data_IF_601353776633
#
_entry.id   IF_601353776633
#
_cell.length_a   1.000
_cell.length_b   1.000
_cell.length_c   1.000
_cell.angle_alpha   90.00
_cell.angle_beta   90.00
_cell.angle_gamma   90.00
#
_symmetry.space_group_name_H-M   'P 1'
#
loop_
_entity.id
_entity.type
_entity.pdbx_description
1 polymer ?
#
# COMPACT_ATOMS: atom_id res chain seq x y z
N UNK A 1 18.70 -22.28 20.13
CA UNK A 1 17.61 -23.22 18.93
C UNK A 1 18.35 -23.18 17.85
N UNK A 2 18.96 -21.64 17.57
CA UNK A 2 19.32 -20.94 16.70
C UNK A 2 20.68 -22.01 15.57
N UNK A 3 21.59 -22.37 16.22
CA UNK A 3 22.41 -23.01 15.31
C UNK A 3 22.39 -24.34 14.71
N UNK A 4 20.83 -25.60 15.41
CA UNK A 4 20.18 -26.37 14.56
C UNK A 4 18.99 -25.96 13.55
N UNK A 5 19.20 -24.89 13.31
CA UNK A 5 17.85 -24.80 12.71
C UNK A 5 18.35 -24.18 11.32
N UNK A 6 20.07 -24.28 11.22
CA UNK A 6 20.42 -23.60 9.50
C UNK A 6 19.95 -22.67 9.32
N UNK A 7 19.19 -21.80 9.70
CA UNK A 7 18.89 -20.49 9.04
C UNK A 7 19.96 -19.40 9.86
N UNK A 8 20.21 -18.32 8.24
CA UNK A 8 20.60 -17.30 8.60
C UNK A 8 19.99 -16.35 10.08
N UNK A 9 21.17 -15.63 10.62
CA UNK A 9 21.10 -14.37 11.13
C UNK A 9 20.03 -13.54 10.60
N UNK A 10 20.02 -13.04 9.20
CA UNK A 10 19.38 -12.15 8.36
C UNK A 10 17.42 -12.62 8.69
N UNK A 11 17.33 -14.37 8.20
CA UNK A 11 16.48 -14.62 8.08
C UNK A 11 15.81 -14.68 9.29
N UNK A 12 16.40 -14.75 10.49
CA UNK A 12 15.73 -14.89 11.69
C UNK A 12 15.21 -13.98 12.20
N UNK A 13 15.65 -12.92 12.16
CA UNK A 13 15.59 -11.09 12.07
C UNK A 13 14.32 -10.87 11.26
N UNK A 14 14.25 -11.03 10.65
CA UNK A 14 12.99 -10.95 9.03
C UNK A 14 11.84 -11.38 9.51
N UNK A 15 11.85 -12.74 10.12
CA UNK A 15 10.88 -13.98 10.85
C UNK A 15 10.55 -12.78 11.84
N UNK A 16 11.59 -12.64 12.65
CA UNK A 16 11.05 -11.73 14.38
C UNK A 16 10.37 -10.25 13.50
N UNK A 17 10.87 -9.52 12.62
CA UNK A 17 10.28 -8.22 12.31
C UNK A 17 8.96 -8.54 12.28
N UNK A 18 8.57 -9.44 11.01
CA UNK A 18 7.47 -9.87 10.34
C UNK A 18 6.21 -10.73 11.70
N UNK A 19 6.67 -10.72 12.99
CA UNK A 19 5.87 -11.69 13.93
C UNK A 19 5.77 -12.99 13.90
N UNK A 20 6.54 -13.78 12.93
CA UNK A 20 6.71 -15.13 12.93
C UNK A 20 6.63 -16.05 14.09
N UNK A 21 7.41 -15.02 15.36
CA UNK A 21 7.35 -15.62 16.78
C UNK A 21 6.57 -15.16 17.69
N UNK A 22 5.01 -14.37 17.33
CA UNK A 22 4.58 -14.02 18.41
C UNK A 22 3.43 -14.75 18.92
N UNK A 23 2.96 -15.90 18.42
CA UNK A 23 2.42 -16.86 18.97
C UNK A 23 3.29 -18.00 19.96
N UNK A 24 4.61 -18.02 19.93
CA UNK A 24 5.87 -18.18 20.67
C UNK A 24 5.77 -17.42 22.19
N UNK A 25 6.11 -15.75 21.93
CA UNK A 25 5.79 -14.91 22.91
C UNK A 25 4.64 -14.94 23.76
N UNK A 26 3.76 -15.42 23.11
CA UNK A 26 2.37 -15.31 23.86
C UNK A 26 1.90 -16.45 24.80
N UNK A 27 3.04 -17.54 24.14
CA UNK A 27 2.55 -18.70 25.03
C UNK A 27 3.60 -18.81 26.32
N UNK A 28 5.00 -18.19 26.16
CA UNK A 28 6.25 -18.10 27.04
C UNK A 28 5.49 -16.90 28.11
N UNK A 29 4.63 -16.04 27.82
CA UNK A 29 4.29 -14.88 28.26
C UNK A 29 5.04 -13.46 28.58
N UNK A 30 6.22 -13.65 27.58
CA UNK A 30 7.82 -13.10 28.15
C UNK A 30 8.06 -12.20 26.86
N UNK A 31 8.07 -11.05 27.10
CA UNK A 31 8.55 -9.89 26.45
C UNK A 31 7.34 -9.76 24.99
N UNK A 32 7.88 -8.44 24.42
CA UNK A 32 7.27 -8.81 22.95
C UNK A 32 8.01 -8.77 21.68
N UNK A 33 7.65 -8.51 20.10
CA UNK A 33 8.05 -8.31 19.57
C UNK A 33 9.45 -7.75 19.11
N UNK A 34 9.47 -6.49 19.85
CA UNK A 34 10.74 -5.47 19.76
C UNK A 34 11.69 -5.87 20.80
N UNK A 35 11.71 -6.57 22.03
CA UNK A 35 12.10 -7.67 22.34
C UNK A 35 13.10 -8.22 22.04
N UNK A 36 12.34 -9.07 21.08
CA UNK A 36 13.06 -10.08 20.37
C UNK A 36 13.84 -9.63 19.64
N UNK A 37 13.47 -8.72 18.67
CA UNK A 37 14.31 -8.13 17.55
C UNK A 37 15.69 -7.87 18.11
N UNK A 38 15.64 -6.76 19.27
CA UNK A 38 16.63 -6.47 19.67
C UNK A 38 17.81 -7.39 20.49
N UNK A 39 16.99 -8.56 21.34
CA UNK A 39 18.11 -10.07 21.39
C UNK A 39 18.41 -10.54 20.41
N UNK A 40 17.79 -10.72 18.81
CA UNK A 40 18.47 -11.34 17.99
C UNK A 40 19.36 -10.42 17.67
N UNK A 41 19.25 -9.05 17.48
CA UNK A 41 20.55 -7.72 17.36
C UNK A 41 21.87 -8.15 18.05
N UNK A 42 21.47 -8.64 19.46
CA UNK A 42 22.66 -9.12 20.61
C UNK A 42 23.18 -10.47 19.67
N UNK A 43 24.86 -9.84 19.77
CA UNK A 43 25.44 -11.41 18.62
C UNK A 43 25.26 -12.65 19.51
N UNK A 44 25.37 -13.44 19.25
CA UNK A 44 25.55 -14.94 20.03
C UNK A 44 26.58 -14.96 20.59
N UNK A 45 26.95 -15.43 21.80
CA UNK A 45 27.89 -15.46 22.89
C UNK A 45 28.85 -16.36 21.91
N UNK A 46 30.52 -15.78 22.36
CA UNK A 46 31.29 -16.15 22.11
C UNK A 46 31.60 -17.86 21.36
N UNK A 47 32.24 -18.67 20.22
CA UNK A 47 32.35 -19.61 20.27
C UNK A 47 32.78 -20.42 21.41
N UNK A 48 32.45 -21.22 21.49
CA UNK A 48 32.97 -22.81 22.60
C UNK A 48 34.00 -22.77 21.92
N UNK A 49 35.30 -22.77 23.32
CA UNK A 49 36.27 -23.59 22.62
C UNK A 49 36.15 -25.16 22.34
N UNK A 50 36.99 -25.40 21.45
CA UNK A 50 37.16 -26.90 21.08
C UNK A 50 36.65 -27.70 22.30
N UNK A 51 37.26 -27.73 23.59
CA UNK A 51 37.12 -28.30 24.55
C UNK A 51 35.79 -28.55 25.45
N UNK A 52 34.99 -27.77 24.98
CA UNK A 52 33.83 -27.68 25.55
C UNK A 52 32.64 -27.46 24.27
N UNK A 53 32.99 -28.24 22.99
CA UNK A 53 31.68 -28.42 22.19
C UNK A 53 31.55 -29.45 22.59
N UNK A 54 30.08 -30.29 22.14
CA UNK A 54 29.15 -31.37 22.00
C UNK A 54 30.24 -32.70 21.64
N UNK A 55 30.42 -33.53 22.38
CA UNK A 55 31.28 -34.87 21.93
C UNK A 55 29.86 -35.67 21.26
N UNK A 56 30.29 -36.47 20.37
CA UNK A 56 29.11 -37.27 20.23
C UNK A 56 28.43 -38.54 21.35
N UNK A 57 27.42 -38.38 21.39
CA UNK A 57 26.86 -39.46 22.75
C UNK A 57 26.45 -38.83 23.95
N UNK A 58 27.00 -37.19 24.00
CA UNK A 58 26.79 -36.42 24.95
C UNK A 58 25.15 -36.08 25.06
N UNK A 59 24.56 -36.43 26.12
CA UNK A 59 23.37 -36.17 26.22
C UNK A 59 23.31 -34.27 26.70
N UNK A 60 22.35 -33.37 26.72
CA UNK A 60 22.00 -32.23 26.73
C UNK A 60 21.01 -31.83 27.85
N UNK A 61 21.38 -31.00 29.00
CA UNK A 61 20.57 -31.26 30.19
C UNK A 61 19.47 -30.23 29.84
N UNK A 62 18.43 -30.67 30.48
CA UNK A 62 16.79 -30.39 30.27
C UNK A 62 16.82 -28.76 30.80
N UNK A 63 17.64 -27.76 30.46
CA UNK A 63 17.42 -26.03 30.64
C UNK A 63 16.62 -25.48 30.33
N UNK A 64 15.43 -26.16 29.21
CA UNK A 64 13.93 -25.85 28.67
C UNK A 64 14.71 -24.71 27.82
N UNK A 65 13.56 -23.26 27.28
CA UNK A 65 14.19 -22.38 26.42
C UNK A 65 14.68 -21.11 26.97
N UNK A 66 15.98 -21.65 27.23
CA UNK A 66 17.22 -20.49 27.35
C UNK A 66 17.48 -18.82 26.68
N UNK A 67 16.92 -19.16 25.17
CA UNK A 67 16.73 -18.38 24.46
C UNK A 67 15.83 -17.07 25.25
N UNK A 68 14.25 -17.65 25.69
CA UNK A 68 13.36 -16.45 25.64
C UNK A 68 13.82 -15.96 27.06
N UNK A 69 14.25 -16.93 28.04
CA UNK A 69 14.37 -16.71 29.71
C UNK A 69 15.90 -15.73 29.65
N UNK A 70 16.35 -15.43 28.79
CA UNK A 70 17.59 -14.67 28.59
C UNK A 70 17.17 -13.21 27.99
N UNK A 71 16.00 -12.95 27.66
CA UNK A 71 16.01 -12.25 26.76
C UNK A 71 15.49 -11.14 27.80
N UNK A 72 15.82 -9.50 27.54
CA UNK A 72 15.75 -8.18 28.27
C UNK A 72 14.14 -7.67 27.59
N UNK A 73 13.64 -7.52 28.78
CA UNK A 73 12.42 -6.77 28.47
C UNK A 73 12.01 -5.92 29.01
N UNK A 74 11.08 -4.87 28.23
CA UNK A 74 11.18 -3.64 28.37
C UNK A 74 11.24 -2.57 27.04
N UNK A 75 10.83 -2.79 26.08
CA UNK A 75 11.40 -2.14 24.95
C UNK A 75 9.72 -2.12 24.69
N UNK A 76 9.55 -0.90 24.21
CA UNK A 76 8.04 -0.41 23.66
C UNK A 76 7.19 -1.43 22.47
N UNK A 77 6.39 -1.78 22.80
CA UNK A 77 5.44 -2.35 21.44
C UNK A 77 5.74 -1.45 20.33
N UNK A 78 6.15 -2.22 19.34
CA UNK A 78 6.14 -2.10 18.33
C UNK A 78 4.58 -1.42 17.80
N UNK A 79 4.56 -0.30 17.46
CA UNK A 79 3.42 0.39 16.75
C UNK A 79 2.37 -0.24 15.57
N UNK A 80 1.36 -0.09 15.17
CA UNK A 80 0.46 -1.09 14.28
C UNK A 80 1.30 -0.25 12.53
N UNK A 81 1.45 1.04 12.80
CA UNK A 81 1.99 1.79 11.33
C UNK A 81 3.16 1.32 10.71
N UNK A 82 3.87 0.82 11.97
CA UNK A 82 5.81 0.15 11.57
C UNK A 82 5.49 -1.03 11.49
N UNK A 83 4.77 -1.66 12.16
CA UNK A 83 4.33 -3.30 11.77
C UNK A 83 3.90 -3.25 10.29
N UNK A 84 2.91 -2.50 9.46
CA UNK A 84 2.73 -2.71 8.66
C UNK A 84 3.19 -2.23 7.38
N UNK A 85 4.50 -1.47 8.26
CA UNK A 85 5.46 -0.93 6.72
C UNK A 85 6.71 -1.95 6.89
N UNK A 86 6.65 -2.64 7.77
CA UNK A 86 8.01 -4.03 7.79
C UNK A 86 7.22 -4.95 6.82
N UNK A 87 6.26 -5.08 6.88
CA UNK A 87 5.43 -6.08 6.26
C UNK A 87 5.48 -5.34 4.88
N UNK A 88 5.21 -4.51 3.87
CA UNK A 88 5.39 -4.11 3.06
C UNK A 88 7.44 -3.97 3.13
N UNK A 89 7.95 -3.52 3.48
CA UNK A 89 8.99 -3.81 3.00
C UNK A 89 10.12 -4.76 2.82
N UNK A 90 9.30 -6.36 3.20
CA UNK A 90 10.21 -7.42 3.56
C UNK A 90 8.87 -8.53 2.80
N UNK A 91 7.66 -8.16 2.65
CA UNK A 91 7.03 -9.18 1.83
C UNK A 91 5.75 -8.06 0.73
N UNK A 92 6.35 -7.03 0.51
CA UNK A 92 5.60 -6.29 -0.32
C UNK A 92 4.06 -6.65 -0.11
N UNK A 93 3.15 -6.79 0.86
CA UNK A 93 1.84 -6.91 1.31
C UNK A 93 1.78 -6.41 2.42
N UNK A 94 0.77 -6.19 2.91
CA UNK A 94 0.14 -5.85 3.99
C UNK A 94 -0.83 -7.29 5.03
N UNK A 95 -0.46 -7.33 5.82
CA UNK A 95 -1.10 -8.51 6.44
C UNK A 95 -1.79 -8.31 8.08
N UNK A 96 -1.17 -7.65 8.54
CA UNK A 96 -2.00 -6.76 9.68
C UNK A 96 -2.93 -5.86 9.99
N UNK A 97 -2.89 -5.48 8.86
CA UNK A 97 -3.77 -3.86 8.52
C UNK A 97 -3.38 -3.17 7.29
N UNK A 98 -4.52 -2.85 6.93
CA UNK A 98 -4.50 -2.28 5.24
C UNK A 98 -3.58 -1.05 5.22
N UNK A 99 -2.56 -0.90 4.41
CA UNK A 99 -1.79 0.64 4.62
C UNK A 99 -2.59 2.14 4.59
N UNK A 100 -4.25 1.97 4.30
CA UNK A 100 -4.62 2.92 4.12
C UNK A 100 -5.47 3.47 5.26
N UNK A 101 -5.28 2.15 6.20
CA UNK A 101 -6.10 2.94 7.88
C UNK A 101 -5.36 3.81 8.94
N UNK A 102 -3.82 3.98 8.10
CA UNK A 102 -3.24 4.94 9.15
C UNK A 102 -3.55 6.51 8.10
N UNK A 103 -4.50 6.20 7.08
CA UNK A 103 -4.72 7.52 6.66
C UNK A 103 -6.39 7.62 6.97
N UNK A 104 -6.66 7.31 8.24
CA UNK A 104 -8.19 6.76 7.98
C UNK A 104 -8.90 8.07 8.87
N UNK A 105 -7.84 9.38 9.72
CA UNK A 105 -8.01 10.51 10.08
C UNK A 105 -8.55 11.57 8.93
N UNK A 106 -7.71 11.46 7.75
CA UNK A 106 -7.50 12.46 7.01
C UNK A 106 -8.68 12.28 6.03
N UNK A 107 -8.76 10.47 5.56
CA UNK A 107 -9.85 10.42 4.66
C UNK A 107 -11.24 10.65 4.87
N UNK A 108 -11.35 10.27 6.39
CA UNK A 108 -12.92 10.69 6.82
C UNK A 108 -12.90 12.82 6.67
N UNK A 109 -11.76 13.55 6.79
CA UNK A 109 -11.94 14.75 7.15
C UNK A 109 -12.35 15.10 5.55
N UNK A 110 -11.72 14.96 4.46
CA UNK A 110 -12.35 14.81 2.96
C UNK A 110 -13.17 14.42 2.87
N UNK A 111 -13.91 13.15 3.07
CA UNK A 111 -15.46 12.70 2.76
C UNK A 111 -15.06 12.04 1.69
N UNK A 112 -13.97 10.95 2.06
CA UNK A 112 -13.97 10.04 0.87
C UNK A 112 -15.12 8.63 0.94
N UNK A 113 -15.28 8.40 -0.27
CA UNK A 113 -16.41 7.07 -0.33
C UNK A 113 -15.52 5.98 0.23
N UNK A 114 -15.88 5.23 0.87
CA UNK A 114 -14.94 3.59 0.44
C UNK A 114 -15.64 2.39 -0.72
N UNK A 115 -14.84 1.79 -1.32
CA UNK A 115 -15.10 0.89 -2.36
C UNK A 115 -16.02 0.44 -2.45
N UNK A 116 -16.40 -0.36 -0.80
CA UNK A 116 -17.73 -0.98 -0.99
C UNK A 116 -19.21 -0.08 -0.71
N UNK A 117 -19.13 0.76 -0.86
CA UNK A 117 -20.14 1.59 -0.52
C UNK A 117 -20.35 2.02 -1.68
N UNK A 118 -19.58 1.98 -3.21
CA UNK A 118 -20.49 2.87 -4.05
C UNK A 118 -21.15 2.28 -4.96
N UNK A 119 -21.39 1.07 -4.79
CA UNK A 119 -22.23 0.21 -5.44
C UNK A 119 -23.93 0.49 -5.12
N UNK A 120 -24.08 0.68 -3.74
CA UNK A 120 -25.19 1.85 -3.50
C UNK A 120 -25.28 3.01 -4.18
N UNK A 121 -24.89 3.88 -4.77
CA UNK A 121 -24.90 4.93 -4.82
C UNK A 121 -25.47 4.76 -6.53
N UNK A 122 -26.10 6.24 -6.74
CA UNK A 122 -26.52 6.26 -8.08
C UNK A 122 -25.53 6.42 -8.60
N UNK A 123 -25.28 6.17 -9.94
CA UNK A 123 -24.87 6.60 -11.27
C UNK A 123 -24.67 7.93 -11.44
N UNK A 124 -23.35 7.92 -11.94
CA UNK A 124 -23.20 10.11 -11.97
C UNK A 124 -22.85 10.97 -10.53
N UNK A 125 -23.24 9.66 -9.61
CA UNK A 125 -22.70 10.75 -8.03
C UNK A 125 -21.90 11.13 -7.86
N UNK A 126 -20.82 11.97 -7.88
CA UNK A 126 -19.70 12.62 -7.61
C UNK A 126 -19.32 12.35 -6.11
N UNK A 127 -17.74 11.70 -6.22
CA UNK A 127 -17.07 11.20 -5.25
C UNK A 127 -15.64 11.48 -5.24
N UNK A 128 -15.31 11.24 -3.72
CA UNK A 128 -13.44 11.01 -3.51
C UNK A 128 -13.25 9.66 -3.22
N UNK A 129 -12.60 9.17 -3.71
CA UNK A 129 -12.05 7.72 -3.37
C UNK A 129 -11.13 7.41 -3.17
N UNK A 130 -10.25 6.92 -2.30
CA UNK A 130 -8.93 6.58 -1.65
C UNK A 130 -8.43 5.32 -2.10
N UNK A 131 -7.20 5.30 -2.31
CA UNK A 131 -6.23 4.05 -1.94
C UNK A 131 -5.10 3.88 -2.64
N UNK A 132 -4.90 2.51 -2.33
CA UNK A 132 -2.97 2.11 -2.79
C UNK A 132 -3.51 1.91 -4.38
N UNK A 133 -2.85 2.13 -5.26
CA UNK A 133 -2.50 2.13 -7.18
C UNK A 133 -2.15 0.54 -6.91
N UNK A 134 -2.94 -0.46 -7.58
CA UNK A 134 -2.52 -2.14 -7.09
C UNK A 134 -2.85 -2.02 -8.91
N UNK A 135 -2.57 -1.32 -9.95
CA UNK A 135 -2.91 -1.66 -11.40
C UNK A 135 -3.29 -0.29 -12.48
N UNK A 136 -2.14 -0.10 -13.44
CA UNK A 136 -2.40 0.58 -14.30
C UNK A 136 -2.31 0.19 -15.91
N UNK A 137 -3.20 0.54 -16.52
CA UNK A 137 -3.80 0.64 -18.04
C UNK A 137 -3.50 1.26 -19.05
N UNK A 138 -3.14 0.98 -19.81
CA UNK A 138 -3.09 2.49 -21.06
C UNK A 138 -3.69 2.19 -22.48
N UNK A 139 -4.81 1.31 -22.51
CA UNK A 139 -4.95 0.91 -23.93
C UNK A 139 -5.27 1.73 -24.85
N UNK A 140 -4.68 1.59 -26.21
CA UNK A 140 -4.73 2.28 -27.23
C UNK A 140 -6.07 3.20 -27.87
N UNK A 141 -6.40 3.84 -28.12
CA UNK A 141 -7.91 4.51 -28.46
C UNK A 141 -7.92 5.30 -30.16
N UNK A 142 -9.03 5.21 -30.65
CA UNK A 142 -8.82 5.11 -32.08
C UNK A 142 -8.63 6.87 -31.97
N UNK A 143 -7.59 7.05 -32.92
CA UNK A 143 -7.31 8.48 -33.13
C UNK A 143 -5.97 8.80 -32.56
N UNK A 144 -5.14 7.97 -31.90
CA UNK A 144 -3.59 8.18 -31.24
C UNK A 144 -3.79 8.48 -29.95
N UNK A 145 -5.23 9.03 -29.31
CA UNK A 145 -5.38 9.20 -27.77
C UNK A 145 -5.35 8.09 -26.69
N UNK A 146 -4.87 8.07 -26.13
CA UNK A 146 -4.69 6.86 -24.76
C UNK A 146 -5.47 7.04 -23.75
N UNK A 147 -6.24 6.48 -23.09
CA UNK A 147 -7.09 6.40 -21.73
C UNK A 147 -6.15 5.65 -20.56
N UNK A 148 -6.51 6.12 -19.50
CA UNK A 148 -5.65 5.68 -18.28
C UNK A 148 -6.88 4.90 -17.73
N UNK A 149 -6.51 3.76 -17.00
CA UNK A 149 -7.43 2.90 -15.97
C UNK A 149 -6.45 2.67 -15.07
N UNK A 150 -6.65 3.62 -13.86
CA UNK A 150 -6.37 2.95 -12.37
C UNK A 150 -7.14 2.20 -11.75
N UNK A 151 -6.62 1.18 -10.89
CA UNK A 151 -6.80 0.26 -10.11
C UNK A 151 -6.60 0.95 -9.02
N UNK A 152 -7.63 1.31 -7.91
CA UNK A 152 -6.72 1.82 -6.75
C UNK A 152 -7.87 0.74 -5.70
N UNK A 153 -7.40 0.45 -4.46
CA UNK A 153 -7.62 -0.55 -3.58
C UNK A 153 -7.51 0.20 -2.26
N UNK A 154 -8.90 0.11 -1.33
CA UNK A 154 -8.52 0.71 -0.36
C UNK A 154 -9.02 -0.02 1.38
N UNK A 155 -9.11 -0.94 0.92
CA UNK A 155 -8.91 -2.03 2.24
C UNK A 155 -10.24 -2.77 2.14
N UNK A 156 -11.15 -2.26 1.85
CA UNK A 156 -12.84 -2.63 1.69
C UNK A 156 -12.98 -3.41 0.03
N UNK A 157 -12.11 -3.33 -0.63
CA UNK A 157 -12.27 -3.41 -1.82
C UNK A 157 -11.73 -2.53 -3.27
N UNK A 158 -11.53 -2.87 -4.59
CA UNK A 158 -10.88 -2.11 -5.22
C UNK A 158 -12.20 -1.43 -6.11
N UNK A 159 -11.57 -0.18 -6.62
CA UNK A 159 -12.38 0.72 -7.43
C UNK A 159 -11.18 1.05 -8.67
N UNK A 160 -12.34 1.02 -9.78
CA UNK A 160 -11.55 1.42 -11.35
C UNK A 160 -11.76 2.99 -11.74
N UNK A 161 -10.76 3.56 -11.98
CA UNK A 161 -11.12 4.91 -12.53
C UNK A 161 -10.26 5.09 -13.79
N UNK A 162 -11.41 5.94 -14.29
CA UNK A 162 -10.61 6.18 -15.88
C UNK A 162 -10.81 7.67 -16.10
N UNK A 163 -9.63 7.99 -16.22
CA UNK A 163 -8.51 8.88 -16.90
C UNK A 163 -8.85 9.31 -18.27
N UNK A 164 -9.85 10.12 -18.95
CA UNK A 164 -9.36 10.77 -20.19
C UNK A 164 -8.87 12.10 -20.21
N UNK A 165 -9.06 12.50 -21.82
CA UNK A 165 -7.51 13.45 -21.83
C UNK A 165 -7.50 14.73 -21.30
N UNK A 166 -8.85 15.42 -20.75
CA UNK A 166 -8.81 16.29 -19.98
C UNK A 166 -8.58 15.92 -18.60
N UNK A 167 -8.99 15.08 -18.09
CA UNK A 167 -8.34 14.61 -16.79
C UNK A 167 -6.75 14.06 -16.66
N UNK A 168 -6.18 13.58 -17.95
CA UNK A 168 -5.20 13.34 -17.66
C UNK A 168 -3.95 14.67 -17.66
N UNK A 169 -4.38 15.60 -18.49
CA UNK A 169 -3.70 16.92 -18.56
C UNK A 169 -3.94 17.89 -17.44
N UNK A 170 -4.90 17.97 -15.96
CA UNK A 170 -4.82 18.00 -14.96
C UNK A 170 -3.51 17.46 -13.63
N UNK A 171 -3.62 15.89 -14.12
CA UNK A 171 -3.06 14.92 -13.08
C UNK A 171 -1.67 14.76 -13.52
N UNK A 172 -1.28 15.42 -14.84
CA UNK A 172 -0.28 14.79 -15.14
C UNK A 172 0.47 14.13 -14.71
N UNK A 173 1.87 13.48 -14.42
CA UNK A 173 3.15 12.61 -14.13
C UNK A 173 2.44 11.88 -12.92
N UNK A 174 1.73 12.36 -12.14
CA UNK A 174 0.80 11.62 -11.04
C UNK A 174 0.24 10.31 -11.09
N UNK A 175 0.02 10.01 -12.48
CA UNK A 175 -1.22 8.93 -12.36
C UNK A 175 0.25 7.91 -13.04
N UNK A 176 1.37 8.02 -13.29
CA UNK A 176 2.40 6.95 -13.45
C UNK A 176 3.31 6.79 -12.49
N UNK A 177 3.49 8.10 -11.55
CA UNK A 177 4.59 7.83 -10.60
C UNK A 177 3.78 7.43 -8.89
N UNK A 178 2.82 7.57 -8.68
CA UNK A 178 1.98 7.88 -7.52
C UNK A 178 1.80 6.62 -7.04
N UNK A 179 1.81 5.99 -5.82
CA UNK A 179 1.10 4.83 -5.02
C UNK A 179 -0.23 5.18 -4.60
N UNK A 180 0.12 5.85 -3.23
CA UNK A 180 -1.27 5.97 -2.82
C UNK A 180 -2.07 7.79 -3.89
N UNK A 181 -3.54 7.11 -3.89
CA UNK A 181 -4.11 8.42 -4.80
C UNK A 181 -5.65 8.67 -4.05
N UNK A 182 -5.99 9.82 -4.24
CA UNK A 182 -6.74 10.03 -3.87
C UNK A 182 -7.52 10.81 -5.38
N UNK A 183 -8.84 10.26 -5.42
CA UNK A 183 -9.09 10.37 -6.96
C UNK A 183 -10.63 11.03 -6.63
N UNK A 184 -10.95 12.24 -7.29
CA UNK A 184 -12.42 13.04 -7.74
C UNK A 184 -13.02 12.26 -9.24
N UNK A 185 -13.82 11.83 -8.80
CA UNK A 185 -14.76 11.41 -10.00
C UNK A 185 -16.25 11.50 -9.75
N UNK A 186 -17.05 10.84 -11.36
CA UNK A 186 -18.64 10.71 -11.29
C UNK A 186 -18.68 8.53 -10.82
N UNK A 187 -19.03 8.29 -10.10
CA UNK A 187 -19.55 6.99 -10.74
C UNK A 187 -20.29 6.40 -12.01
N UNK A 188 -20.07 5.61 -12.06
CA UNK A 188 -20.42 5.04 -13.65
C UNK A 188 -20.69 3.16 -13.57
N UNK A 189 -21.78 3.04 -14.10
CA UNK A 189 -22.64 1.39 -13.95
C UNK A 189 -21.76 0.89 -15.17
N UNK A 190 -21.02 -0.11 -14.92
CA UNK A 190 -20.37 -0.84 -15.94
C UNK A 190 -21.05 -2.63 -15.46
N UNK A 191 -22.48 -2.67 -15.27
CA UNK A 191 -23.01 -3.89 -15.54
C UNK A 191 -24.19 -3.92 -14.25
N UNK A 192 -24.60 -4.97 -13.92
CA UNK A 192 -25.62 -5.27 -12.68
C UNK A 192 -24.54 -4.92 -11.09
N UNK A 193 -23.80 -5.73 -11.63
CA UNK A 193 -22.54 -5.41 -9.92
C UNK A 193 -21.74 -4.49 -10.25
N UNK A 194 -21.79 -4.42 -11.82
CA UNK A 194 -20.08 -3.13 -12.11
C UNK A 194 -20.26 -1.62 -11.51
N UNK A 195 -19.31 -1.25 -10.91
CA UNK A 195 -19.23 0.08 -10.96
C UNK A 195 -17.88 0.47 -11.13
N UNK A 196 -17.96 1.98 -11.95
CA UNK A 196 -16.22 1.90 -12.04
C UNK A 196 -16.53 3.86 -11.47
N UNK A 197 -15.10 4.12 -11.95
CA UNK A 197 -14.92 6.14 -11.98
C UNK A 197 -14.91 6.58 -13.48
N UNK A 198 -15.58 7.51 -13.53
CA UNK A 198 -15.12 8.50 -14.40
C UNK A 198 -14.60 9.70 -13.84
N UNK A 199 -12.76 9.41 -13.80
CA UNK A 199 -11.69 10.01 -13.11
C UNK A 199 -12.11 11.93 -13.51
N UNK A 200 -12.00 13.02 -12.96
CA UNK A 200 -12.10 14.14 -12.99
C UNK A 200 -10.81 14.96 -12.72
N UNK A 201 -9.97 14.78 -10.98
CA UNK A 201 -9.01 14.84 -10.76
C UNK A 201 -8.43 13.97 -9.88
N UNK A 202 -7.08 13.79 -9.49
CA UNK A 202 -6.31 13.20 -8.29
C UNK A 202 -5.50 14.21 -7.91
N UNK A 203 -4.89 13.67 -6.68
CA UNK A 203 -4.27 14.07 -5.90
C UNK A 203 -3.13 12.75 -5.46
N UNK A 204 -2.22 13.34 -4.89
CA UNK A 204 -1.36 12.08 -4.30
C UNK A 204 -1.36 12.58 -2.86
N UNK A 205 -2.03 11.42 -2.20
CA UNK A 205 -2.34 11.52 -0.54
C UNK A 205 -0.81 11.45 0.68
N UNK A 206 0.54 11.32 -0.16
CA UNK A 206 1.57 11.63 0.53
C UNK A 206 1.90 13.06 0.23
N UNK A 207 1.20 13.60 -0.57
CA UNK A 207 1.77 14.84 -0.55
C UNK A 207 0.57 16.06 0.03
N UNK A 208 0.73 15.76 1.68
CA UNK A 208 -0.69 16.95 2.46
C UNK A 208 -0.52 18.24 1.67
N UNK A 209 0.14 18.89 1.63
CA UNK A 209 -0.05 20.35 0.98
C UNK A 209 -0.93 20.64 -0.29
N UNK A 210 -0.80 19.27 -1.33
CA UNK A 210 -1.77 19.32 -2.79
C UNK A 210 -3.01 19.27 -2.41
N UNK A 211 -3.25 17.96 -1.18
CA UNK A 211 -4.46 17.94 -1.12
C UNK A 211 -5.82 18.47 -0.98
N UNK A 212 -6.85 18.67 -1.42
CA UNK A 212 -8.31 20.05 -1.40
C UNK A 212 -8.51 19.53 0.55
N UNK A 213 -9.03 20.83 0.12
CA UNK A 213 -9.57 21.06 1.89
C UNK A 213 -10.36 19.98 2.36
N UNK A 214 -10.97 19.57 3.91
CA UNK A 214 -11.94 19.31 4.04
C UNK A 214 -13.19 19.08 3.60
N UNK A 215 -13.98 18.15 3.43
CA UNK A 215 -15.29 18.68 3.03
C UNK A 215 -15.39 19.06 1.38
N UNK A 216 -14.13 18.98 0.61
CA UNK A 216 -14.13 19.09 -1.05
C UNK A 216 -15.56 19.08 -1.51
N UNK A 217 -16.29 18.30 -1.49
CA UNK A 217 -17.33 17.71 -2.53
C UNK A 217 -18.75 18.87 -2.24
N UNK A 218 -18.56 18.91 -0.70
CA UNK A 218 -19.32 20.25 -0.12
C UNK A 218 -19.11 21.25 -0.35
N UNK A 219 -17.88 22.49 -0.68
CA UNK A 219 -17.42 22.91 -0.76
C UNK A 219 -17.87 23.82 -1.86
N UNK A 220 -18.81 24.99 -2.10
CA UNK A 220 -19.56 25.72 -2.94
C UNK A 220 -18.30 26.40 -3.77
N UNK A 221 -17.00 26.95 -3.34
CA UNK A 221 -16.50 27.75 -3.93
C UNK A 221 -15.20 27.19 -5.09
N UNK A 222 -15.75 25.52 -4.97
CA UNK A 222 -14.76 24.89 -5.37
C UNK A 222 -14.91 24.79 -6.96
N UNK A 223 -13.74 25.17 -8.18
CA UNK A 223 -13.97 24.54 -9.13
C UNK A 223 -14.75 23.63 -9.20
N UNK A 224 -15.35 23.36 -10.08
CA UNK A 224 -16.56 22.79 -10.40
C UNK A 224 -16.34 22.64 -11.67
N UNK A 225 -15.94 20.93 -12.57
CA UNK A 225 -15.97 20.88 -14.14
C UNK A 225 -17.56 20.87 -14.55
N UNK A 226 -17.89 22.07 -15.49
CA UNK A 226 -18.58 22.76 -15.99
C UNK A 226 -19.17 21.48 -17.36
N UNK A 227 -17.95 21.32 -17.88
CA UNK A 227 -17.60 20.27 -19.51
C UNK A 227 -18.32 19.27 -19.30
N UNK A 228 -18.17 18.58 -18.54
CA UNK A 228 -18.75 17.03 -18.97
C UNK A 228 -20.32 16.47 -19.15
N UNK A 229 -20.93 17.60 -19.58
CA UNK A 229 -22.24 17.26 -20.17
C UNK A 229 -22.24 18.20 -21.48
N UNK A 230 -21.36 18.50 -22.07
CA UNK A 230 -21.51 19.72 -23.55
C UNK A 230 -20.64 19.17 -24.29
N UNK A 231 -21.27 18.72 -25.40
CA UNK A 231 -20.67 17.97 -27.00
C UNK A 231 -19.73 18.72 -27.30
N UNK A 232 -19.13 19.90 -26.80
CA UNK A 232 -18.27 20.86 -27.64
C UNK A 232 -16.59 20.12 -27.62
N UNK A 233 -16.70 19.91 -29.11
CA UNK A 233 -14.95 19.36 -29.37
C UNK A 233 -14.10 20.51 -28.48
N UNK A 234 -12.75 19.95 -27.74
CA UNK A 234 -11.73 20.44 -26.96
C UNK A 234 -10.95 20.97 -28.03
N UNK A 235 -10.57 22.31 -27.59
CA UNK A 235 -9.55 23.31 -28.60
C UNK A 235 -8.25 22.29 -28.28
N UNK A 236 -6.76 21.98 -29.18
CA UNK A 236 -5.91 21.48 -29.02
C UNK A 236 -4.87 22.37 -28.14
N UNK A 237 -4.09 22.23 -27.38
CA UNK A 237 -3.28 22.68 -26.42
C UNK A 237 -1.92 21.54 -26.41
N UNK A 238 -1.24 22.17 -27.52
CA UNK A 238 0.22 20.73 -27.73
C UNK A 238 0.80 20.66 -26.26
N UNK A 239 1.07 20.06 -25.89
CA UNK A 239 1.81 19.63 -24.55
C UNK A 239 2.60 18.18 -25.34
N UNK A 240 3.43 18.05 -24.79
CA UNK A 240 4.24 16.51 -25.13
C UNK A 240 2.99 15.34 -25.22
N UNK A 241 3.19 14.36 -26.21
CA UNK A 241 2.25 13.06 -26.22
C UNK A 241 2.48 12.56 -24.80
N UNK A 242 1.97 12.03 -24.29
CA UNK A 242 1.60 10.59 -23.63
C UNK A 242 2.18 9.36 -24.07
N UNK A 243 2.41 9.53 -24.78
CA UNK A 243 3.09 8.72 -25.55
C UNK A 243 4.51 8.46 -25.86
N UNK A 244 5.04 9.87 -25.60
CA UNK A 244 6.59 9.80 -25.43
C UNK A 244 7.21 10.04 -23.97
N UNK A 245 6.23 10.49 -23.30
CA UNK A 245 6.53 10.11 -21.50
C UNK A 245 6.30 8.59 -20.84
N UNK A 246 5.39 8.17 -21.40
CA UNK A 246 5.33 6.59 -21.11
C UNK A 246 7.04 6.06 -21.67
N UNK A 247 6.64 5.94 -22.86
CA UNK A 247 8.41 5.50 -23.50
C UNK A 247 9.74 5.63 -22.65
N UNK A 248 9.53 6.84 -21.77
CA UNK A 248 10.53 7.29 -21.32
C UNK A 248 10.89 7.00 -19.57
N UNK A 249 9.31 6.59 -19.53
CA UNK A 249 9.21 6.01 -17.97
C UNK A 249 9.39 4.12 -17.97
N UNK A 250 9.13 3.85 -19.56
CA UNK A 250 9.38 2.37 -19.59
C UNK A 250 8.13 1.69 -18.96
N UNK A 251 6.75 2.28 -18.91
CA UNK A 251 4.95 1.96 -18.46
C UNK A 251 4.66 1.12 -19.60
N UNK A 252 5.02 1.04 -20.58
CA UNK A 252 4.42 0.31 -22.19
C UNK A 252 4.82 -1.41 -21.71
N UNK A 253 6.02 -1.65 -21.13
CA UNK A 253 5.96 -3.28 -20.29
C UNK A 253 5.81 -3.98 -19.10
N UNK A 254 5.57 -2.74 -18.19
CA UNK A 254 4.80 -3.15 -16.41
C UNK A 254 3.84 -4.06 -16.57
N UNK A 255 2.83 -4.11 -18.02
CA UNK A 255 1.66 -4.39 -17.82
C UNK A 255 1.60 -5.77 -17.42
N UNK A 256 2.73 -6.29 -17.55
CA UNK A 256 2.80 -8.09 -16.96
C UNK A 256 3.77 -7.80 -16.24
N UNK A 257 3.75 -7.93 -14.82
CA UNK A 257 4.04 -8.52 -13.68
C UNK A 257 3.49 -9.60 -13.46
N UNK A 258 3.94 -10.98 -14.86
CA UNK A 258 3.33 -12.28 -14.03
C UNK A 258 4.29 -13.20 -13.23
N UNK A 259 3.73 -13.67 -12.67
CA UNK A 259 3.82 -14.91 -11.55
C UNK A 259 5.07 -14.34 -10.84
#
# INVERSE_FOLDING_TARGET
MRARSGLSRTSLNHFAALGAFDSLQARTGRGNRADLIEHLRTPAGKVLPQRYRPIHGQLALPLGDLDFANMAIGAAQTPLDEVVRTELDLMSIDVTAHLMESHAPLLRSLGVSHSQDLLGMRNGTEVLVAGVRVATQTPPMRGGRRVVFISVDDGTGCVDATFFHEAQQRCGPLLFSTRLLLIHGLTRRTGPRGISLQALDAWDLSEKSALPGPGYLSDPARARNESFGSSTKPVRKTGQSLAARMAAEDLDTRGYLGA
#
